data_IF_969611266301
#
_entry.id   IF_969611266301
#
_cell.length_a   1.000
_cell.length_b   1.000
_cell.length_c   1.000
_cell.angle_alpha   90.00
_cell.angle_beta   90.00
_cell.angle_gamma   90.00
#
_symmetry.space_group_name_H-M   'P 1'
#
loop_
_entity.id
_entity.type
_entity.pdbx_description
1 polymer ?
#
# COMPACT_ATOMS: atom_id res chain seq x y z
N UNK A 1 3.10 -14.25 25.00
CA UNK A 1 4.28 -13.60 24.87
C UNK A 1 4.95 -14.55 23.36
N UNK A 2 4.64 -13.78 22.49
CA UNK A 2 4.95 -14.77 20.39
C UNK A 2 5.84 -14.40 20.38
N UNK A 3 6.85 -15.58 20.09
CA UNK A 3 7.93 -15.45 19.51
C UNK A 3 8.02 -15.43 18.25
N UNK A 4 7.16 -15.21 17.51
CA UNK A 4 6.91 -15.32 16.06
C UNK A 4 7.23 -13.91 14.74
N UNK A 5 7.31 -13.01 15.51
CA UNK A 5 6.99 -11.52 14.42
C UNK A 5 8.31 -11.47 13.83
N UNK A 6 9.43 -12.26 14.29
CA UNK A 6 10.81 -11.65 13.86
C UNK A 6 10.77 -12.69 12.44
N UNK A 7 9.82 -13.54 11.91
CA UNK A 7 10.04 -14.43 10.87
C UNK A 7 8.94 -14.32 10.21
N UNK A 8 8.16 -13.07 10.06
CA UNK A 8 7.44 -12.45 9.25
C UNK A 8 8.79 -11.78 8.27
N UNK A 9 9.06 -12.54 7.36
CA UNK A 9 9.90 -11.81 6.25
C UNK A 9 8.87 -10.98 5.08
N UNK A 10 9.86 -9.58 5.10
CA UNK A 10 8.92 -8.44 4.41
C UNK A 10 9.20 -8.90 2.84
N UNK A 11 7.53 -8.99 2.11
CA UNK A 11 7.54 -9.20 0.94
C UNK A 11 7.89 -7.93 0.20
N UNK A 12 8.59 -8.04 -1.33
CA UNK A 12 8.40 -6.69 -1.67
C UNK A 12 7.63 -6.57 -2.82
N UNK A 13 6.49 -5.76 -3.36
CA UNK A 13 5.78 -5.52 -3.95
C UNK A 13 5.94 -4.40 -5.03
N UNK A 14 5.59 -4.40 -6.28
CA UNK A 14 5.51 -3.17 -6.96
C UNK A 14 4.54 -3.29 -8.61
N UNK A 15 3.64 -2.14 -8.61
CA UNK A 15 2.49 -2.37 -9.11
C UNK A 15 2.05 -0.57 -9.13
N UNK A 16 0.87 -0.82 -10.01
CA UNK A 16 -0.01 0.78 -10.11
C UNK A 16 -0.85 0.58 -9.21
N UNK A 17 -0.79 1.91 -8.45
CA UNK A 17 -2.09 1.89 -7.63
C UNK A 17 -3.13 2.15 -8.33
N UNK A 18 -4.26 1.25 -7.91
CA UNK A 18 -5.77 1.14 -8.83
C UNK A 18 -6.65 2.11 -8.10
N UNK A 19 -6.65 1.95 -6.73
CA UNK A 19 -7.49 2.46 -5.81
C UNK A 19 -6.85 2.78 -4.09
N UNK A 20 -7.43 3.83 -3.85
CA UNK A 20 -7.11 4.30 -2.38
C UNK A 20 -8.91 4.39 -1.61
N UNK A 21 -8.91 3.73 -0.76
CA UNK A 21 -10.08 3.29 0.40
C UNK A 21 -9.92 4.05 1.97
N UNK A 22 -10.29 4.80 2.71
CA UNK A 22 -10.40 4.83 3.82
C UNK A 22 -12.08 4.33 4.74
N UNK A 23 -11.49 3.63 5.41
CA UNK A 23 -13.11 2.26 6.04
C UNK A 23 -12.48 3.45 7.72
N UNK A 24 -14.04 3.39 8.42
CA UNK A 24 -13.76 3.72 10.36
C UNK A 24 -14.19 2.74 10.78
N UNK A 25 -13.44 2.05 10.62
CA UNK A 25 -13.51 0.75 12.59
C UNK A 25 -13.23 0.86 13.23
N UNK A 26 -14.31 0.63 14.08
CA UNK A 26 -14.14 1.02 15.84
C UNK A 26 -13.62 2.57 16.46
N UNK A 27 -14.02 3.58 15.37
CA UNK A 27 -13.87 4.91 15.74
C UNK A 27 -12.41 5.67 15.47
N UNK A 28 -12.35 4.25 14.85
CA UNK A 28 -10.15 4.38 14.00
C UNK A 28 -10.51 4.33 12.67
N UNK A 29 -9.97 5.82 12.16
CA UNK A 29 -9.96 5.23 10.62
C UNK A 29 -8.70 4.88 10.01
N UNK A 30 -8.84 3.22 9.20
CA UNK A 30 -7.41 3.03 8.57
C UNK A 30 -7.94 2.93 6.83
N UNK A 31 -6.79 3.01 6.40
CA UNK A 31 -6.27 3.37 5.22
C UNK A 31 -5.83 2.37 4.32
N UNK A 32 -5.92 2.02 3.21
CA UNK A 32 -5.73 0.67 2.16
C UNK A 32 -5.73 1.41 0.88
N UNK A 33 -4.80 1.20 0.47
CA UNK A 33 -4.28 1.14 -1.20
C UNK A 33 -4.27 -0.28 -1.82
N UNK A 34 -4.88 -0.26 -3.24
CA UNK A 34 -4.63 -1.60 -3.49
C UNK A 34 -4.16 -1.30 -5.01
N UNK A 35 -2.88 -2.12 -4.91
CA UNK A 35 -1.59 -2.04 -6.28
C UNK A 35 -2.23 -2.92 -7.41
N UNK A 36 -2.14 -3.02 -8.64
CA UNK A 36 -2.00 -3.87 -9.76
C UNK A 36 -0.62 -4.62 -9.86
N UNK A 37 -0.50 -5.18 -10.04
CA UNK A 37 1.00 -6.17 -10.48
C UNK A 37 0.62 -7.23 -11.77
N UNK A 38 0.73 -6.72 -12.72
CA UNK A 38 0.51 -7.56 -14.10
C UNK A 38 -1.40 -8.11 -13.33
N UNK A 39 -1.35 -9.44 -13.47
CA UNK A 39 -3.10 -10.52 -12.93
C UNK A 39 -3.37 -10.27 -11.59
N UNK A 40 -2.15 -9.73 -10.89
CA UNK A 40 -2.41 -10.18 -9.19
C UNK A 40 -2.85 -8.35 -8.84
N UNK A 41 -4.04 -8.43 -8.37
CA UNK A 41 -4.37 -7.12 -7.07
C UNK A 41 -4.24 -7.51 -5.59
N UNK A 42 -3.24 -6.58 -5.09
CA UNK A 42 -3.08 -6.66 -3.48
C UNK A 42 -3.36 -5.74 -2.95
N UNK A 43 -4.34 -5.95 -1.79
CA UNK A 43 -4.91 -5.04 -1.47
C UNK A 43 -4.17 -4.58 0.14
N UNK A 44 -3.59 -3.59 0.58
CA UNK A 44 -2.75 -3.18 2.14
C UNK A 44 -2.77 -1.97 2.48
N UNK A 45 -2.80 -2.24 4.06
CA UNK A 45 -2.83 -1.00 4.48
C UNK A 45 -2.04 -0.12 4.60
N UNK A 46 -1.94 0.82 5.12
CA UNK A 46 -1.19 2.17 4.78
C UNK A 46 -1.28 3.25 6.20
N UNK A 47 -0.15 3.99 6.42
CA UNK A 47 -0.32 4.93 6.97
C UNK A 47 -1.81 5.69 6.50
N UNK A 48 -1.90 7.02 7.37
CA UNK A 48 -2.53 8.37 6.58
C UNK A 48 -1.65 8.90 5.71
N UNK A 49 -0.21 9.56 6.25
CA UNK A 49 1.16 9.99 5.51
C UNK A 49 0.98 9.59 4.69
N UNK A 50 1.30 8.56 4.31
CA UNK A 50 1.20 7.36 2.81
C UNK A 50 0.26 7.53 1.78
N UNK A 51 -1.34 7.45 2.48
CA UNK A 51 -2.55 7.91 1.53
C UNK A 51 -2.69 8.97 0.99
N UNK A 52 -2.51 10.19 2.34
CA UNK A 52 -2.72 11.83 1.37
C UNK A 52 -1.70 11.61 0.58
N UNK A 53 -0.19 10.79 0.27
CA UNK A 53 0.62 11.14 -0.76
C UNK A 53 0.81 10.09 -2.41
N UNK A 54 -0.19 8.78 -2.12
CA UNK A 54 -0.60 8.76 -2.83
C UNK A 54 -1.65 8.90 -3.91
N UNK A 55 -1.20 9.07 -5.21
CA UNK A 55 -2.75 9.18 -5.92
C UNK A 55 -2.94 7.20 -6.69
N UNK A 56 -4.01 7.51 -7.43
CA UNK A 56 -4.59 6.65 -8.34
C UNK A 56 -3.62 6.57 -9.41
N UNK A 57 -3.28 5.27 -10.33
CA UNK A 57 -2.24 5.16 -10.99
C UNK A 57 -0.83 6.12 -10.66
N UNK A 58 -0.32 5.83 -9.79
CA UNK A 58 0.71 6.27 -9.45
C UNK A 58 1.20 4.68 -9.78
N UNK A 59 2.75 4.62 -10.19
CA UNK A 59 3.78 4.04 -10.10
C UNK A 59 4.01 3.59 -8.75
N UNK A 60 4.29 2.48 -7.52
CA UNK A 60 4.86 2.47 -6.42
C UNK A 60 5.60 1.41 -6.40
N UNK A 61 6.63 1.47 -5.56
CA UNK A 61 7.37 0.18 -4.71
C UNK A 61 6.85 0.40 -3.86
N UNK A 62 6.79 -0.87 -2.84
CA UNK A 62 6.54 -0.97 -1.37
C UNK A 62 6.94 -2.12 -1.02
N UNK A 63 7.41 -2.05 0.44
CA UNK A 63 7.73 -3.51 1.19
C UNK A 63 6.71 -3.26 1.82
N UNK A 64 5.89 -4.64 2.40
CA UNK A 64 4.69 -5.08 3.26
C UNK A 64 4.79 -6.63 4.26
N UNK A 65 4.37 -6.36 4.82
CA UNK A 65 4.35 -7.89 6.26
C UNK A 65 2.85 -8.94 5.31
N UNK A 66 3.08 -9.62 4.47
CA UNK A 66 2.39 -10.61 3.86
C UNK A 66 0.86 -11.15 4.87
N UNK A 67 1.59 -11.23 6.16
CA UNK A 67 0.38 -11.81 7.20
C UNK A 67 -0.53 -11.24 7.73
N UNK A 68 0.23 -9.77 7.86
CA UNK A 68 -0.58 -8.55 8.46
C UNK A 68 -0.77 -7.53 7.05
N UNK A 69 -0.65 -7.72 5.56
CA UNK A 69 -1.19 -7.10 4.66
C UNK A 69 -0.57 -5.39 5.12
N UNK A 70 0.34 -4.93 5.69
CA UNK A 70 0.69 -3.84 6.10
C UNK A 70 1.91 -3.15 5.52
N UNK A 71 1.84 -2.05 4.98
CA UNK A 71 3.00 -2.03 4.06
C UNK A 71 3.87 -0.74 5.42
N UNK A 72 5.25 -1.19 5.33
CA UNK A 72 6.11 -0.09 6.07
C UNK A 72 6.89 0.51 5.75
N UNK A 73 6.92 0.56 4.09
CA UNK A 73 8.05 0.99 3.25
C UNK A 73 7.18 1.25 1.77
N UNK A 74 6.68 2.28 1.99
CA UNK A 74 6.68 3.31 0.16
C UNK A 74 7.28 3.83 -0.65
N UNK A 75 7.33 3.30 -1.87
CA UNK A 75 7.86 4.73 -2.58
C UNK A 75 7.73 4.63 -3.47
N UNK A 76 7.20 5.75 -4.26
CA UNK A 76 6.36 6.53 -5.46
C UNK A 76 7.58 6.17 -6.20
N UNK A 77 7.77 5.54 -7.55
CA UNK A 77 8.74 5.11 -8.32
C UNK A 77 8.27 6.26 -9.68
N UNK A 78 7.24 6.36 -10.03
CA UNK A 78 6.69 7.62 -11.13
C UNK A 78 5.25 7.56 -10.87
N UNK A 79 5.07 9.23 -10.53
CA UNK A 79 4.34 9.89 -10.18
C UNK A 79 3.48 10.07 -11.52
N UNK A 80 2.17 9.67 -11.92
CA UNK A 80 1.68 10.17 -13.24
C UNK A 80 0.85 11.32 -12.62
N UNK A 81 1.80 12.08 -12.86
CA UNK A 81 1.34 13.43 -13.62
C UNK A 81 0.17 13.98 -14.02
N UNK A 82 -1.08 14.02 -13.73
CA UNK A 82 -2.27 14.49 -14.40
C UNK A 82 -1.72 14.86 -15.48
N UNK A 83 -2.12 14.39 -16.84
CA UNK A 83 -2.24 14.65 -18.23
C UNK A 83 -2.24 16.17 -17.94
N UNK A 84 -1.10 16.89 -18.50
CA UNK A 84 -0.79 18.04 -19.24
C UNK A 84 -1.25 17.76 -20.30
N UNK A 85 -2.47 17.83 -20.86
CA UNK A 85 -3.09 17.83 -21.97
C UNK A 85 -4.09 19.00 -22.06
#
# INVERSE_FOLDING_TARGET
>A
MQYGDWFNRPSFGQGLVTNLQQENRDGSAQYYVSIQNGEELLRLNIDYNTYIKLQPNDFVQLSYLPLKKEVFYLRVLTTQVAGSI
#
